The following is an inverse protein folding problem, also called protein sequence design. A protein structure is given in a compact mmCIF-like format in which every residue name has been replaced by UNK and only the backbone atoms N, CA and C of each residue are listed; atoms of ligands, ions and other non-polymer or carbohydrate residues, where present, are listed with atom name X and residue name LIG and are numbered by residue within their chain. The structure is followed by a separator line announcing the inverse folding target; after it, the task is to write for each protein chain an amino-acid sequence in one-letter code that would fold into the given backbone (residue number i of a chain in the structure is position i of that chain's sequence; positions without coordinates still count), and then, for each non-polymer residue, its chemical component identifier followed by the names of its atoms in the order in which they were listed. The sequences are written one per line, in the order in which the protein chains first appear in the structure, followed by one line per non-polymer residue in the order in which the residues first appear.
data_IF_113494756615
#
_entry.id   IF_113494756615
#
_cell.length_a   1.000
_cell.length_b   1.000
_cell.length_c   1.000
_cell.angle_alpha   90.00
_cell.angle_beta   90.00
_cell.angle_gamma   90.00
#
_symmetry.space_group_name_H-M   'P 1'
#
loop_
_entity.id
_entity.type
_entity.pdbx_description
1 polymer ?
#
# COMPACT_ATOMS: atom_id res chain seq x y z
N UNK A 1 -46.28 -3.81 -15.97
CA UNK A 1 -45.20 -5.16 -15.11
C UNK A 1 -43.87 -3.84 -15.05
N UNK A 2 -44.16 -3.22 -13.98
CA UNK A 2 -43.48 -2.33 -13.79
C UNK A 2 -41.89 -2.88 -12.78
N UNK A 3 -40.70 -3.15 -13.86
CA UNK A 3 -39.63 -3.48 -12.88
C UNK A 3 -38.89 -2.47 -12.07
N UNK A 4 -39.11 -1.51 -11.88
CA UNK A 4 -38.44 -0.28 -10.83
C UNK A 4 -38.77 -0.86 -9.35
N UNK A 5 -39.56 -1.59 -8.87
CA UNK A 5 -40.08 -1.75 -7.16
C UNK A 5 -39.22 -2.37 -6.56
N UNK A 6 -38.03 -2.90 -7.21
CA UNK A 6 -36.96 -3.58 -6.64
C UNK A 6 -35.53 -2.58 -6.33
N UNK A 7 -35.61 -1.16 -6.81
CA UNK A 7 -34.31 -0.53 -6.77
C UNK A 7 -34.86 0.41 -5.16
N UNK A 8 -35.85 0.38 -4.42
CA UNK A 8 -36.09 1.04 -2.85
C UNK A 8 -35.40 0.11 -2.13
N UNK A 9 -34.52 -0.06 -1.97
CA UNK A 9 -34.02 -1.04 -0.75
C UNK A 9 -33.36 -0.47 -0.17
N UNK A 10 -34.15 0.35 1.01
CA UNK A 10 -33.83 1.36 1.82
C UNK A 10 -33.52 0.73 3.13
N UNK A 11 -31.81 0.96 3.03
CA UNK A 11 -31.27 0.08 4.18
C UNK A 11 -31.47 1.13 5.27
N UNK A 12 -31.82 0.80 6.46
CA UNK A 12 -32.07 1.01 7.92
C UNK A 12 -30.84 1.66 7.77
N UNK A 13 -30.55 3.30 8.88
CA UNK A 13 -29.39 3.85 8.79
C UNK A 13 -28.96 3.29 10.03
N UNK A 14 -29.28 2.37 11.16
CA UNK A 14 -28.58 1.58 11.98
C UNK A 14 -27.65 0.92 11.28
N UNK A 15 -28.32 -0.12 10.18
CA UNK A 15 -27.56 -1.43 9.28
C UNK A 15 -26.22 -0.34 9.16
N UNK A 16 -26.63 0.44 7.97
CA UNK A 16 -25.75 1.35 7.50
C UNK A 16 -24.23 2.10 8.60
N UNK A 17 -24.75 1.90 9.83
CA UNK A 17 -23.92 2.80 10.99
C UNK A 17 -23.15 1.61 11.05
N UNK A 18 -23.75 0.39 10.92
CA UNK A 18 -23.00 -0.92 11.64
C UNK A 18 -21.86 -1.35 10.86
N UNK A 19 -22.41 -1.38 9.24
CA UNK A 19 -21.03 -1.51 7.91
C UNK A 19 -20.48 -0.53 8.06
N UNK A 20 -20.40 0.85 8.48
CA UNK A 20 -19.13 2.01 8.94
C UNK A 20 -18.04 1.35 9.57
N UNK A 21 -19.08 1.00 10.88
CA UNK A 21 -17.69 0.31 11.60
C UNK A 21 -16.72 -1.25 11.11
N UNK A 22 -17.73 -2.07 10.49
CA UNK A 22 -17.22 -2.99 10.29
C UNK A 22 -16.00 -2.61 9.22
N UNK A 23 -16.48 -2.07 8.28
CA UNK A 23 -15.59 -1.36 6.79
C UNK A 23 -14.16 -0.69 7.46
N UNK A 24 -14.29 0.10 8.64
CA UNK A 24 -13.28 1.07 9.00
C UNK A 24 -12.32 -0.25 10.39
N UNK A 25 -12.96 -1.09 10.64
CA UNK A 25 -12.02 -2.10 11.61
C UNK A 25 -11.17 -3.04 10.50
N UNK A 26 -11.96 -3.46 9.57
CA UNK A 26 -10.99 -3.85 8.02
C UNK A 26 -10.55 -3.80 7.23
N UNK A 27 -10.09 -2.12 7.45
CA UNK A 27 -8.95 -1.20 6.96
C UNK A 27 -8.11 -1.53 7.75
N UNK A 28 -8.09 -1.53 9.27
CA UNK A 28 -7.12 -1.68 10.19
C UNK A 28 -6.25 -3.03 9.84
N UNK A 29 -7.23 -4.47 9.85
CA UNK A 29 -6.75 -5.42 9.46
C UNK A 29 -6.08 -5.50 8.27
N UNK A 30 -6.31 -4.82 7.21
CA UNK A 30 -6.11 -4.82 5.62
C UNK A 30 -4.82 -4.49 6.17
N UNK A 31 -4.52 -3.11 6.94
CA UNK A 31 -3.03 -2.52 6.82
C UNK A 31 -1.84 -3.30 7.30
N UNK A 32 -2.57 -4.31 8.90
CA UNK A 32 -1.63 -5.22 9.51
C UNK A 32 -1.18 -6.34 7.99
N UNK A 33 -2.15 -6.70 7.71
CA UNK A 33 -2.22 -8.00 6.73
C UNK A 33 -0.77 -7.40 5.65
N UNK A 34 -1.47 -6.40 5.40
CA UNK A 34 0.16 -5.55 4.19
C UNK A 34 1.51 -5.99 4.57
N UNK A 35 1.71 -4.99 6.21
CA UNK A 35 2.87 -5.04 6.43
C UNK A 35 3.47 -6.42 6.55
N UNK A 36 2.52 -7.44 7.25
CA UNK A 36 2.73 -8.87 7.49
C UNK A 36 3.30 -9.85 6.40
N UNK A 37 2.59 -9.40 5.13
CA UNK A 37 2.79 -9.79 3.91
C UNK A 37 4.50 -9.58 3.01
N UNK A 38 4.70 -8.18 3.35
CA UNK A 38 6.00 -7.71 2.96
C UNK A 38 6.75 -8.07 3.99
N UNK A 39 6.73 -8.45 5.51
CA UNK A 39 7.38 -9.32 6.25
C UNK A 39 7.89 -10.70 5.81
N UNK A 40 6.90 -11.22 5.56
CA UNK A 40 6.89 -12.81 4.61
C UNK A 40 7.82 -12.46 3.14
N UNK A 41 7.68 -11.63 2.43
CA UNK A 41 8.62 -11.76 1.37
C UNK A 41 10.03 -11.38 1.59
N UNK A 42 10.35 -10.63 2.42
CA UNK A 42 11.20 -9.91 2.74
C UNK A 42 12.11 -11.18 3.61
N UNK A 43 11.36 -12.06 4.66
CA UNK A 43 11.74 -13.52 4.91
C UNK A 43 12.51 -14.24 3.85
N UNK A 44 11.22 -14.57 3.00
CA UNK A 44 11.86 -15.01 1.88
C UNK A 44 12.87 -15.12 1.34
N UNK A 45 13.04 -13.67 0.91
CA UNK A 45 14.15 -12.94 0.22
C UNK A 45 15.70 -13.34 0.85
N UNK A 46 15.63 -13.22 2.44
CA UNK A 46 17.04 -13.05 3.06
C UNK A 46 17.28 -14.61 3.35
N UNK A 47 16.43 -15.65 3.07
CA UNK A 47 17.15 -16.89 3.29
C UNK A 47 17.20 -17.46 2.07
N UNK A 48 16.74 -17.25 0.62
CA UNK A 48 17.25 -17.36 -0.83
C UNK A 48 18.29 -16.35 -1.29
N UNK A 49 18.70 -15.47 -0.89
CA UNK A 49 20.12 -14.21 -1.22
C UNK A 49 21.39 -15.11 -0.71
N UNK A 50 21.83 -16.05 0.19
CA UNK A 50 22.73 -16.67 0.24
C UNK A 50 22.87 -17.36 -0.61
N UNK A 51 22.09 -18.04 -1.06
CA UNK A 51 21.88 -19.50 -2.33
C UNK A 51 22.37 -18.20 -3.75
N UNK A 52 21.39 -17.47 -3.54
CA UNK A 52 21.49 -16.51 -5.10
C UNK A 52 23.22 -16.14 -5.15
N UNK A 53 23.56 -15.13 -4.33
CA UNK A 53 25.41 -15.00 -4.26
C UNK A 53 25.82 -15.91 -4.69
N UNK A 54 26.06 -16.84 -4.11
CA UNK A 54 26.92 -18.35 -4.53
C UNK A 54 26.53 -19.02 -5.98
N UNK A 55 25.59 -19.46 -6.16
CA UNK A 55 25.11 -20.20 -7.31
C UNK A 55 24.98 -18.91 -8.66
N UNK A 56 24.10 -18.34 -8.26
CA UNK A 56 23.57 -17.11 -9.59
C UNK A 56 24.60 -16.46 -9.63
N UNK A 57 25.18 -15.65 -9.15
CA UNK A 57 26.07 -14.44 -9.40
C UNK A 57 27.43 -14.96 -10.21
N UNK A 58 27.73 -15.64 -9.91
CA UNK A 58 29.20 -16.90 -10.52
C UNK A 58 29.17 -17.44 -12.04
N UNK A 59 27.40 -17.43 -12.26
CA UNK A 59 27.18 -17.83 -13.50
C UNK A 59 27.09 -17.18 -14.60
N UNK A 60 27.34 -17.72 -15.94
CA UNK A 60 27.13 -16.54 -16.96
C UNK A 60 26.05 -15.76 -17.00
N UNK A 61 26.04 -14.66 -17.60
CA UNK A 61 24.56 -13.44 -17.85
C UNK A 61 24.09 -14.43 -18.84
N UNK A 62 22.64 -14.95 -18.39
CA UNK A 62 21.82 -15.64 -19.46
C UNK A 62 20.53 -14.39 -19.30
N UNK A 63 19.58 -14.13 -20.31
CA UNK A 63 18.61 -13.43 -20.25
C UNK A 63 17.80 -13.95 -19.64
N UNK A 64 17.82 -15.29 -19.14
CA UNK A 64 16.59 -15.95 -17.91
C UNK A 64 17.32 -15.50 -16.68
N UNK A 65 18.49 -15.26 -16.40
CA UNK A 65 18.97 -14.83 -15.13
C UNK A 65 18.88 -13.16 -15.01
N UNK A 66 18.68 -12.18 -15.96
CA UNK A 66 18.46 -10.77 -16.12
C UNK A 66 16.69 -10.97 -15.81
N UNK A 67 15.76 -11.62 -16.34
CA UNK A 67 14.61 -11.74 -16.40
C UNK A 67 14.25 -12.48 -14.55
N UNK A 68 14.55 -13.10 -14.33
CA UNK A 68 14.63 -13.78 -12.93
C UNK A 68 14.86 -12.67 -11.92
N UNK A 69 16.17 -11.72 -12.05
CA UNK A 69 16.55 -11.14 -10.85
C UNK A 69 15.87 -9.63 -11.00
N UNK A 70 15.75 -9.65 -12.18
CA UNK A 70 14.16 -8.22 -12.08
C UNK A 70 12.90 -8.46 -11.26
N UNK A 71 12.41 -9.64 -11.63
CA UNK A 71 11.04 -10.01 -11.24
C UNK A 71 11.60 -9.93 -9.62
N UNK A 72 12.47 -10.06 -9.18
CA UNK A 72 12.65 -10.51 -7.47
C UNK A 72 13.00 -8.87 -7.43
N UNK A 73 13.79 -8.14 -8.26
CA UNK A 73 14.30 -6.78 -7.19
C UNK A 73 13.48 -5.70 -7.69
N UNK A 74 12.52 -6.13 -8.80
CA UNK A 74 11.65 -4.69 -8.74
C UNK A 74 10.12 -5.58 -7.52
N UNK A 75 9.70 -6.52 -7.63
CA UNK A 75 8.52 -6.42 -7.28
C UNK A 75 9.00 -6.25 -5.57
N UNK A 76 10.60 -6.40 -4.78
CA UNK A 76 10.33 -5.57 -3.19
C UNK A 76 10.57 -4.42 -3.81
N UNK A 77 11.08 -3.95 -4.40
CA UNK A 77 10.97 -2.14 -4.42
C UNK A 77 9.60 -1.94 -4.64
N UNK A 78 8.57 -2.47 -5.21
CA UNK A 78 7.13 -1.74 -5.81
C UNK A 78 6.57 -2.12 -4.64
N UNK A 79 6.46 -3.23 -3.83
CA UNK A 79 5.96 -3.64 -2.62
C UNK A 79 6.70 -2.64 -1.14
N UNK A 80 7.88 -2.35 -0.95
CA UNK A 80 8.47 -1.21 -0.70
C UNK A 80 7.66 0.17 -0.70
N UNK A 81 7.61 0.63 -1.56
CA UNK A 81 7.54 1.78 -2.24
C UNK A 81 5.53 1.80 -1.72
N UNK A 82 5.05 0.56 -1.77
CA UNK A 82 3.43 0.37 -1.60
C UNK A 82 3.34 0.80 -0.11
N UNK A 83 4.43 0.10 0.73
CA UNK A 83 4.12 0.24 2.11
C UNK A 83 4.62 1.69 3.00
N UNK A 84 5.23 2.09 2.11
CA UNK A 84 5.94 3.71 2.75
C UNK A 84 4.61 4.20 2.25
N UNK A 85 3.76 4.14 1.36
CA UNK A 85 2.89 4.73 0.85
C UNK A 85 1.58 5.02 1.86
N UNK A 86 1.34 3.65 1.92
CA UNK A 86 0.27 2.87 2.67
C UNK A 86 0.52 2.99 4.48
N UNK A 87 1.61 3.87 4.99
CA UNK A 87 1.98 4.04 5.97
C UNK A 87 1.86 5.48 6.64
N UNK A 88 1.82 6.52 5.22
CA UNK A 88 2.26 7.42 5.55
C UNK A 88 3.63 8.15 5.76
N UNK A 89 4.30 7.47 5.84
CA UNK A 89 5.83 7.37 6.21
C UNK A 89 6.42 9.02 5.69
N UNK A 90 6.17 9.30 4.62
CA UNK A 90 6.40 10.04 3.65
C UNK A 90 5.24 11.26 4.04
N UNK A 91 5.35 11.89 4.74
CA UNK A 91 4.23 13.10 5.20
C UNK A 91 4.64 13.87 4.10
N UNK A 92 4.62 13.83 2.45
CA UNK A 92 4.73 14.92 1.86
C UNK A 92 4.17 16.33 2.64
N UNK A 93 4.97 17.20 2.84
CA UNK A 93 4.85 18.40 2.13
C UNK A 93 4.31 19.17 1.77
N UNK A 94 2.33 18.73 1.90
CA UNK A 94 1.25 19.68 2.01
C UNK A 94 1.07 20.12 3.07
N UNK A 95 1.86 19.89 4.53
CA UNK A 95 1.72 20.80 5.65
C UNK A 95 2.11 22.16 5.63
N UNK A 96 3.70 22.11 4.91
CA UNK A 96 4.18 23.45 4.71
C UNK A 96 3.23 24.87 4.31
N UNK A 97 2.94 23.83 2.73
CA UNK A 97 2.31 25.26 1.60
C UNK A 97 1.09 25.87 2.56
N UNK A 98 0.35 25.09 3.26
CA UNK A 98 -1.68 25.97 3.85
C UNK A 98 -0.61 26.70 5.02
N UNK A 99 0.44 26.38 5.67
CA UNK A 99 1.20 26.81 7.08
C UNK A 99 2.18 28.15 6.17
N UNK A 100 2.25 28.10 5.53
CA UNK A 100 2.99 29.33 4.71
C UNK A 100 1.65 30.45 4.28
N UNK A 101 0.63 29.93 3.98
CA UNK A 101 -0.82 30.42 3.51
C UNK A 101 -1.38 31.47 4.40
N UNK A 102 -1.83 30.51 5.53
CA UNK A 102 -2.30 31.50 6.58
C UNK A 102 -1.33 32.77 7.00
N UNK A 103 -0.24 32.19 7.30
CA UNK A 103 0.69 33.21 7.37
C UNK A 103 1.02 34.65 6.36
N UNK A 104 0.57 34.55 5.18
CA UNK A 104 0.84 35.43 4.28
C UNK A 104 -0.71 36.34 4.20
N UNK A 105 -1.61 36.14 5.22
CA UNK A 105 -2.71 36.53 4.99
C UNK A 105 -3.21 37.15 6.38
N UNK A 106 -2.33 37.48 7.22
CA UNK A 106 -2.77 38.27 8.63
C UNK A 106 -1.67 39.64 8.23
N UNK A 107 -1.23 40.44 6.86
CA UNK A 107 -0.39 41.98 6.52
C UNK A 107 -1.43 42.58 6.07
N UNK A 108 -2.62 42.68 6.19
CA UNK A 108 -2.93 44.06 5.27
C UNK A 108 -3.79 44.87 5.90
N UNK A 109 -3.45 45.71 6.36
CA UNK A 109 -4.22 47.17 6.58
C UNK A 109 -5.56 47.36 6.79
#
# INVERSE_FOLDING_TARGET
MDHTSDLSYTIPVQATVEHIFQFISELEHTRRLAVTGVAVLIYDWVITFGDEVTTIWPSKLSPTKVVFLANRYINIVSQMAMIVNFTGALKTTTQEVGARHSRGMGIGN
#
